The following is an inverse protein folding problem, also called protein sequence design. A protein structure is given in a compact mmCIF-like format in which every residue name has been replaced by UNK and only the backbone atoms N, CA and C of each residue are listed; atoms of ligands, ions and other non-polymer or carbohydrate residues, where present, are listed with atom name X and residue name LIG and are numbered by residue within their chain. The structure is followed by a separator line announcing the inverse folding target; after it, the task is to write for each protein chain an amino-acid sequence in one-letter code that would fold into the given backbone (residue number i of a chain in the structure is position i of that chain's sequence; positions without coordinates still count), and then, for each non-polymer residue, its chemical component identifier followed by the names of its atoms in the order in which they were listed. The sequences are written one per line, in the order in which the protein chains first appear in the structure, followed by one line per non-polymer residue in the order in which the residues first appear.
data_IF_064989683493
#
_entry.id   IF_064989683493
#
_cell.length_a   1.000
_cell.length_b   1.000
_cell.length_c   1.000
_cell.angle_alpha   90.00
_cell.angle_beta   90.00
_cell.angle_gamma   90.00
#
_symmetry.space_group_name_H-M   'P 1'
#
loop_
_entity.id
_entity.type
_entity.pdbx_description
1 polymer ?
#
# COMPACT_ATOMS: atom_id res chain seq x y z
N UNK A 1 -20.84 -21.56 -1.28
CA UNK A 1 -19.71 -20.41 -0.57
C UNK A 1 -19.61 -19.10 -1.70
N UNK A 2 -19.77 -18.22 -0.65
CA UNK A 2 -19.72 -16.67 -1.15
C UNK A 2 -18.60 -16.19 -1.92
N UNK A 3 -18.33 -15.86 -2.68
CA UNK A 3 -17.07 -15.11 -3.29
C UNK A 3 -16.22 -14.38 -2.55
N UNK A 4 -17.09 -13.56 -1.15
CA UNK A 4 -16.52 -13.25 -0.01
C UNK A 4 -15.93 -13.99 0.44
N UNK A 5 -16.28 -15.47 0.67
CA UNK A 5 -15.31 -16.56 1.76
C UNK A 5 -13.88 -16.64 0.67
N UNK A 6 -14.12 -16.70 -0.31
CA UNK A 6 -12.89 -17.10 -0.93
C UNK A 6 -11.54 -16.00 -0.90
N UNK A 7 -11.97 -14.78 -0.47
CA UNK A 7 -10.57 -13.89 -0.21
C UNK A 7 -9.92 -13.89 0.73
N UNK A 8 -8.09 -14.09 0.49
CA UNK A 8 -7.51 -14.23 1.28
C UNK A 8 -7.62 -13.70 2.42
N UNK A 9 -7.15 -14.18 3.65
CA UNK A 9 -6.90 -13.42 4.90
C UNK A 9 -5.84 -12.80 4.76
N UNK A 10 -4.25 -12.70 4.00
CA UNK A 10 -3.48 -11.59 3.90
C UNK A 10 -4.13 -10.77 2.74
N UNK A 11 -4.61 -10.30 2.00
CA UNK A 11 -5.28 -9.12 1.63
C UNK A 11 -5.80 -8.00 2.18
N UNK A 12 -6.58 -8.41 2.99
CA UNK A 12 -7.26 -7.16 4.09
C UNK A 12 -6.17 -6.73 4.92
N UNK A 13 -5.59 -7.51 5.61
CA UNK A 13 -4.63 -7.45 6.67
C UNK A 13 -3.54 -6.50 6.31
N UNK A 14 -3.14 -6.77 5.27
CA UNK A 14 -1.88 -6.15 4.44
C UNK A 14 -2.64 -4.58 4.01
N UNK A 15 -3.62 -3.94 3.52
CA UNK A 15 -4.48 -3.22 3.18
C UNK A 15 -4.58 -2.19 4.73
N UNK A 16 -4.77 -3.07 5.52
CA UNK A 16 -4.94 -2.54 7.43
C UNK A 16 -3.49 -2.21 7.68
N UNK A 17 -3.02 -2.96 7.72
CA UNK A 17 -1.35 -2.36 8.14
C UNK A 17 -0.35 -0.98 7.15
N UNK A 18 -1.18 -1.10 5.61
CA UNK A 18 -0.95 0.27 4.92
C UNK A 18 -1.31 1.13 5.18
N UNK A 19 -2.76 1.38 5.63
CA UNK A 19 -3.55 2.22 6.16
C UNK A 19 -2.94 2.88 7.48
N UNK A 20 -2.63 1.68 8.37
CA UNK A 20 -1.84 2.47 9.51
C UNK A 20 -0.63 2.52 9.27
N UNK A 21 0.53 2.64 8.65
CA UNK A 21 1.62 3.12 7.97
C UNK A 21 1.31 4.23 7.39
N UNK A 22 0.29 4.50 6.61
CA UNK A 22 -0.10 5.56 6.10
C UNK A 22 -0.02 6.69 6.90
N UNK A 23 -0.97 6.52 8.13
CA UNK A 23 -1.22 7.47 9.23
C UNK A 23 -0.14 7.80 10.24
N UNK A 24 0.68 6.99 10.19
CA UNK A 24 1.97 6.99 11.49
C UNK A 24 2.78 8.31 10.58
N UNK A 25 3.04 8.08 9.27
CA UNK A 25 3.96 8.87 8.16
C UNK A 25 3.52 10.33 8.36
N UNK A 26 2.42 10.17 7.47
CA UNK A 26 1.55 11.34 7.50
C UNK A 26 1.23 12.24 8.29
N UNK A 27 0.70 12.17 9.10
CA UNK A 27 0.23 12.69 10.62
C UNK A 27 1.41 13.50 10.76
N UNK A 28 2.44 13.32 11.44
CA UNK A 28 3.75 13.81 11.99
C UNK A 28 4.09 14.77 10.75
N UNK A 29 4.46 14.31 9.71
CA UNK A 29 4.58 15.01 8.46
C UNK A 29 3.72 16.18 8.20
N UNK A 30 2.12 16.13 8.17
CA UNK A 30 1.12 17.36 8.12
C UNK A 30 1.36 18.22 8.96
N UNK A 31 1.52 17.53 10.28
CA UNK A 31 1.35 18.61 11.79
C UNK A 31 2.71 19.40 12.00
N UNK A 32 3.97 18.59 11.61
CA UNK A 32 5.11 19.06 12.35
C UNK A 32 6.11 18.84 11.07
N UNK A 33 5.75 19.52 9.48
CA UNK A 33 7.19 19.26 8.28
C UNK A 33 8.53 19.30 8.74
N UNK A 34 8.70 20.52 9.03
CA UNK A 34 10.12 20.38 9.65
C UNK A 34 11.12 19.47 10.78
N UNK A 35 10.13 19.18 11.64
CA UNK A 35 10.84 18.35 12.45
C UNK A 35 10.42 16.70 11.74
N UNK A 36 9.80 16.47 10.47
CA UNK A 36 9.77 15.04 10.15
C UNK A 36 11.21 15.15 9.15
N UNK A 37 11.23 16.56 8.73
CA UNK A 37 12.38 16.64 7.56
C UNK A 37 13.62 16.39 8.27
N UNK A 38 13.95 16.94 9.60
CA UNK A 38 14.82 16.38 10.65
C UNK A 38 15.19 15.46 11.19
N UNK A 39 14.23 14.53 11.15
CA UNK A 39 14.13 13.11 11.24
C UNK A 39 14.74 11.89 10.92
N UNK A 40 14.23 12.46 9.55
CA UNK A 40 14.82 12.01 8.21
C UNK A 40 15.92 12.21 7.55
N UNK A 41 16.71 13.03 8.01
CA UNK A 41 17.83 14.17 7.73
C UNK A 41 17.97 14.70 6.41
N UNK A 42 16.51 15.32 6.37
CA UNK A 42 16.47 16.09 5.05
C UNK A 42 16.24 17.45 5.39
N UNK A 43 16.46 18.34 4.31
CA UNK A 43 16.85 20.04 4.93
C UNK A 43 14.93 19.88 4.47
N UNK A 44 14.61 21.20 5.96
CA UNK A 44 13.18 21.37 5.82
C UNK A 44 12.75 21.81 4.97
N UNK A 45 11.38 21.69 4.87
CA UNK A 45 10.78 22.21 3.55
C UNK A 45 10.50 23.89 3.97
N UNK A 46 11.14 24.36 2.45
CA UNK A 46 10.59 26.25 2.65
C UNK A 46 10.08 26.42 1.52
N UNK A 47 8.92 26.63 1.58
CA UNK A 47 7.92 26.80 3.02
C UNK A 47 7.20 25.30 2.86
N UNK A 48 6.69 25.14 4.20
CA UNK A 48 6.53 23.77 4.69
C UNK A 48 5.00 23.60 3.89
N UNK A 49 4.42 24.17 3.27
CA UNK A 49 3.08 23.76 2.39
C UNK A 49 3.01 22.53 1.71
N UNK A 50 4.18 22.24 0.81
CA UNK A 50 3.92 21.23 -0.20
C UNK A 50 4.24 19.59 0.50
N UNK A 51 4.82 19.86 1.65
CA UNK A 51 5.21 18.54 2.38
C UNK A 51 3.92 18.21 3.11
N UNK A 52 3.32 19.39 3.63
CA UNK A 52 2.08 18.96 4.42
C UNK A 52 0.56 19.08 3.40
N UNK A 53 0.98 19.69 1.83
CA UNK A 53 -0.09 18.70 1.10
C UNK A 53 -0.20 17.30 0.37
N UNK A 54 1.31 17.05 0.32
CA UNK A 54 1.43 15.98 0.36
C UNK A 54 1.17 14.65 1.39
N UNK A 55 1.60 15.26 2.77
CA UNK A 55 1.43 14.48 4.00
C UNK A 55 0.10 14.25 3.81
N UNK A 56 -1.06 15.20 3.57
CA UNK A 56 -2.39 15.08 3.69
C UNK A 56 -2.78 14.18 2.77
N UNK A 57 -2.38 14.08 1.16
CA UNK A 57 -3.26 12.76 0.53
C UNK A 57 -2.37 11.77 1.00
N UNK A 58 -1.46 11.40 1.49
CA UNK A 58 -0.92 9.98 2.41
C UNK A 58 -2.05 9.70 2.72
N UNK A 59 -2.21 11.05 3.94
CA UNK A 59 -3.17 10.72 5.24
C UNK A 59 -4.34 10.18 4.86
N UNK A 60 -4.91 10.59 3.32
CA UNK A 60 -6.28 10.14 3.12
C UNK A 60 -6.10 8.70 1.96
N UNK A 61 -4.98 8.54 1.77
CA UNK A 61 -4.63 6.99 1.43
C UNK A 61 -5.23 6.16 2.17
N UNK A 62 -4.71 6.24 3.96
CA UNK A 62 -4.96 5.63 4.77
C UNK A 62 -6.07 4.90 5.04
N UNK A 63 -7.20 5.80 4.67
CA UNK A 63 -8.24 5.67 4.75
C UNK A 63 -9.03 4.91 3.49
N UNK A 64 -8.41 5.37 2.36
CA UNK A 64 -8.77 4.26 0.99
C UNK A 64 -8.37 3.33 1.43
N UNK A 65 -7.24 2.36 2.02
CA UNK A 65 -6.61 1.08 2.38
C UNK A 65 -7.69 0.64 3.51
N UNK A 66 -8.08 1.55 4.34
CA UNK A 66 -8.75 1.06 5.29
C UNK A 66 -10.18 0.55 4.86
N UNK A 67 -10.80 1.11 3.60
CA UNK A 67 -12.13 0.68 3.13
C UNK A 67 -12.17 -0.57 2.37
N UNK A 68 -10.91 -0.15 1.40
CA UNK A 68 -10.39 -1.90 0.82
C UNK A 68 -10.06 -2.92 1.91
N UNK A 69 -9.68 -2.73 3.25
CA UNK A 69 -9.51 -4.20 3.50
C UNK A 69 -10.94 -4.21 4.26
N UNK A 70 -11.81 -3.52 4.69
CA UNK A 70 -13.21 -3.90 5.03
C UNK A 70 -13.91 -4.50 3.75
N UNK A 71 -13.64 -3.97 2.70
CA UNK A 71 -14.47 -4.69 1.69
C UNK A 71 -13.30 -5.07 0.38
N UNK A 72 -12.63 -5.80 0.63
CA UNK A 72 -11.38 -6.06 -0.66
C UNK A 72 -12.50 -6.06 -2.28
N UNK A 73 -13.31 -7.11 -2.07
CA UNK A 73 -13.81 -7.40 -3.22
C UNK A 73 -14.74 -6.36 -4.24
N UNK A 74 -15.82 -5.77 -3.31
CA UNK A 74 -16.14 -4.86 -3.88
C UNK A 74 -15.84 -3.75 -3.80
N UNK A 75 -14.68 -3.60 -3.26
CA UNK A 75 -13.86 -2.13 -3.42
C UNK A 75 -12.24 -2.38 -4.50
N UNK A 76 -12.39 -3.89 -5.06
CA UNK A 76 -11.09 -3.69 -5.80
C UNK A 76 -10.49 -2.81 -6.84
N UNK A 77 -11.91 -2.15 -7.25
CA UNK A 77 -11.20 -0.65 -8.27
C UNK A 77 -10.42 0.29 -7.68
N UNK A 78 -10.75 0.84 -6.42
CA UNK A 78 -9.64 0.99 -5.32
C UNK A 78 -7.78 0.70 -5.62
N UNK A 79 -7.76 -0.44 -5.38
CA UNK A 79 -6.56 -1.12 -5.70
C UNK A 79 -6.05 -0.64 -6.85
N UNK A 80 -6.15 -0.53 -7.89
CA UNK A 80 -5.62 0.27 -8.70
C UNK A 80 -4.81 1.58 -8.75
N UNK A 81 -5.25 2.43 -7.92
CA UNK A 81 -5.31 3.94 -7.38
C UNK A 81 -4.23 3.41 -6.65
N UNK A 82 -3.85 2.59 -5.45
CA UNK A 82 -3.22 2.32 -4.39
C UNK A 82 -1.78 1.98 -4.83
N UNK A 83 -1.84 0.98 -6.02
CA UNK A 83 0.08 0.74 -6.71
C UNK A 83 -0.05 2.03 -7.38
N UNK A 84 -1.16 2.46 -8.49
CA UNK A 84 -0.41 3.82 -8.97
C UNK A 84 -0.08 5.02 -8.69
N UNK A 85 -0.31 4.88 -7.13
CA UNK A 85 -0.01 5.89 -5.95
C UNK A 85 1.32 5.78 -5.85
N UNK A 86 1.95 4.05 -5.36
CA UNK A 86 2.93 3.90 -4.70
C UNK A 86 4.03 4.03 -5.81
N UNK A 87 3.54 3.60 -7.08
CA UNK A 87 4.34 3.63 -8.22
C UNK A 87 5.02 5.54 -8.65
N UNK A 88 4.08 6.01 -8.77
CA UNK A 88 4.16 7.50 -9.10
C UNK A 88 5.02 8.48 -7.52
N UNK A 89 5.10 7.68 -6.51
CA UNK A 89 5.61 8.55 -5.08
C UNK A 89 7.09 7.86 -5.11
N UNK A 90 7.19 6.81 -5.42
CA UNK A 90 8.24 5.24 -5.73
C UNK A 90 9.47 6.33 -6.51
N UNK A 91 9.05 6.88 -8.12
CA UNK A 91 9.59 7.03 -8.97
C UNK A 91 10.27 8.72 -8.41
N UNK A 92 9.54 9.64 -7.76
CA UNK A 92 9.69 11.13 -7.25
C UNK A 92 10.75 10.79 -6.59
N UNK A 93 10.83 10.01 -5.31
CA UNK A 93 11.76 10.28 -4.27
C UNK A 93 12.97 8.98 -5.19
N UNK A 94 12.59 8.69 -5.79
CA UNK A 94 13.85 7.48 -6.66
C UNK A 94 15.01 8.61 -7.11
N UNK A 95 13.97 9.49 -8.45
CA UNK A 95 14.41 10.37 -8.63
C UNK A 95 15.62 11.36 -7.50
N UNK A 96 14.77 11.83 -6.82
CA UNK A 96 14.74 12.92 -5.96
C UNK A 96 16.44 12.38 -5.25
N UNK A 97 16.56 11.16 -4.90
CA UNK A 97 17.87 10.48 -4.24
C UNK A 97 18.58 10.64 -5.59
N UNK A 98 18.26 10.21 -6.40
CA UNK A 98 19.74 10.31 -7.58
C UNK A 98 19.76 11.76 -7.83
N UNK A 99 19.26 12.53 -8.06
CA UNK A 99 19.62 13.82 -7.96
C UNK A 99 20.43 14.48 -7.17
N UNK A 100 20.30 13.88 -5.70
CA UNK A 100 20.84 14.86 -4.44
C UNK A 100 20.54 15.36 -3.73
N UNK A 101 18.69 15.52 -4.10
CA UNK A 101 17.63 15.98 -3.25
C UNK A 101 17.34 15.32 -2.07
N UNK A 102 17.01 14.14 -1.92
CA UNK A 102 17.19 13.49 -1.30
C UNK A 102 18.05 13.04 -0.13
N UNK A 103 17.73 12.61 1.26
CA UNK A 103 19.00 12.03 1.85
C UNK A 103 18.67 10.62 1.84
N UNK A 104 19.48 9.72 1.85
CA UNK A 104 19.80 7.71 2.02
C UNK A 104 18.38 7.57 3.28
N UNK A 105 18.46 7.95 3.78
CA UNK A 105 17.20 7.71 5.26
C UNK A 105 15.79 7.99 4.26
N UNK A 106 15.49 8.86 3.70
CA UNK A 106 14.11 8.86 3.16
C UNK A 106 14.28 8.04 1.78
N UNK A 107 15.13 8.20 1.18
CA UNK A 107 14.66 6.87 -0.14
C UNK A 107 15.11 4.99 0.71
N UNK A 108 15.58 4.98 1.61
CA UNK A 108 15.37 3.95 2.27
C UNK A 108 13.87 3.41 3.07
N UNK A 109 13.36 4.42 3.48
CA UNK A 109 12.02 5.04 3.48
C UNK A 109 11.01 4.49 3.04
N UNK A 110 11.17 5.08 1.49
CA UNK A 110 10.37 4.98 0.25
C UNK A 110 10.74 3.57 -0.42
N UNK A 111 12.07 3.18 -0.36
CA UNK A 111 11.90 1.52 -0.94
C UNK A 111 10.81 0.86 -0.21
N UNK A 112 11.17 0.82 1.29
CA UNK A 112 10.14 0.00 2.23
C UNK A 112 8.73 -0.49 2.32
N UNK A 113 8.10 1.36 1.99
CA UNK A 113 6.75 1.50 2.14
C UNK A 113 6.14 2.08 0.32
N UNK A 114 7.25 1.93 -0.43
CA UNK A 114 6.43 2.15 -1.70
C UNK A 114 6.60 1.02 -2.73
N UNK A 115 8.22 0.70 -2.73
CA UNK A 115 8.65 0.01 -3.99
C UNK A 115 8.08 -1.34 -3.32
N UNK A 116 8.39 -1.97 -2.10
CA UNK A 116 7.86 -3.12 -1.39
C UNK A 116 6.52 -3.67 -1.75
N UNK A 117 5.63 -2.27 -2.22
CA UNK A 117 4.18 -2.38 -1.62
C UNK A 117 3.20 -2.48 -2.95
N UNK A 118 4.37 -1.89 -4.05
CA UNK A 118 3.80 -2.06 -5.74
C UNK A 118 3.48 -3.79 -5.84
N UNK A 119 3.94 -4.37 -6.27
CA UNK A 119 4.05 -6.09 -6.08
C UNK A 119 3.10 -6.96 -5.37
N UNK A 120 2.72 -6.38 -4.14
CA UNK A 120 1.82 -7.55 -3.33
C UNK A 120 0.35 -6.73 -3.18
N UNK A 121 0.35 -5.38 -3.54
CA UNK A 121 -1.26 -4.53 -4.19
C UNK A 121 -1.45 -5.03 -5.32
N UNK A 122 -0.44 -5.40 -6.81
CA UNK A 122 -0.43 -5.88 -7.96
C UNK A 122 -1.30 -8.00 -7.92
N UNK A 123 -0.41 -8.34 -6.69
CA UNK A 123 -0.72 -9.43 -6.52
C UNK A 123 -2.48 -9.35 -6.02
N UNK A 124 -2.29 -8.42 -4.82
CA UNK A 124 -3.76 -8.55 -4.24
C UNK A 124 -5.13 -8.31 -5.50
N UNK A 125 -4.95 -6.90 -6.67
CA UNK A 125 -5.34 -6.74 -7.39
C UNK A 125 -6.01 -8.13 -8.52
N UNK A 126 -4.92 -8.85 -9.08
CA UNK A 126 -5.20 -9.78 -9.73
C UNK A 126 -6.14 -11.06 -9.15
N UNK A 127 -5.93 -11.35 -8.16
CA UNK A 127 -6.66 -12.26 -7.29
C UNK A 127 -7.84 -11.90 -6.88
N UNK A 128 -8.19 -10.89 -6.61
CA UNK A 128 -9.73 -10.33 -6.26
C UNK A 128 -10.49 -10.39 -7.62
N UNK A 129 -9.89 -10.02 -8.95
CA UNK A 129 -10.59 -10.25 -10.00
C UNK A 129 -10.55 -11.48 -10.43
N UNK A 130 -9.55 -12.00 -9.97
CA UNK A 130 -9.83 -13.96 -10.32
C UNK A 130 -11.12 -13.92 -9.82
N UNK A 131 -11.38 -13.92 -8.32
CA UNK A 131 -12.31 -14.32 -7.68
C UNK A 131 -13.37 -13.90 -8.17
N UNK A 132 -13.68 -12.35 -8.56
CA UNK A 132 -15.00 -12.34 -9.36
C UNK A 132 -15.09 -12.35 -10.32
N UNK A 133 -13.94 -12.80 -11.10
CA UNK A 133 -14.85 -13.70 -12.41
C UNK A 133 -15.25 -15.04 -11.94
N UNK A 134 -14.95 -15.59 -11.28
CA UNK A 134 -14.99 -17.04 -10.48
C UNK A 134 -14.30 -17.73 -11.04
N UNK A 135 -13.26 -17.56 -11.21
CA UNK A 135 -11.57 -17.78 -11.52
C UNK A 135 -10.87 -18.32 -10.45
N UNK A 136 -11.78 -19.17 -9.02
CA UNK A 136 -11.19 -19.78 -7.99
C UNK A 136 -9.93 -20.79 -8.41
N UNK A 137 -9.07 -20.81 -8.12
CA UNK A 137 -7.77 -21.75 -8.57
C UNK A 137 -8.25 -23.02 -8.08
N UNK A 138 -8.52 -24.33 -8.28
CA UNK A 138 -9.05 -25.45 -7.51
C UNK A 138 -7.75 -25.34 -6.23
N UNK A 139 -8.87 -25.86 -5.14
CA UNK A 139 -7.62 -25.77 -3.69
C UNK A 139 -6.84 -27.16 -4.13
N UNK A 140 -5.53 -26.51 -3.67
CA UNK A 140 -4.40 -27.86 -3.35
C UNK A 140 -4.87 -28.93 -3.11
N UNK A 141 -4.75 -29.74 -4.28
CA UNK A 141 -5.50 -31.29 -4.08
C UNK A 141 -6.21 -31.43 -3.02
N UNK A 142 -7.10 -31.92 -2.28
CA UNK A 142 -7.66 -32.92 -1.50
C UNK A 142 -6.65 -34.27 -1.79
N UNK A 143 -6.20 -34.87 -1.01
CA UNK A 143 -5.89 -36.18 -0.93
C UNK A 143 -6.79 -37.33 -1.69
N UNK A 144 -6.58 -38.01 -2.77
CA UNK A 144 -7.30 -38.64 -3.24
C UNK A 144 -7.98 -39.80 -2.32
N UNK A 145 -9.29 -40.06 -1.63
CA UNK A 145 -10.21 -40.58 -0.84
C UNK A 145 -9.44 -41.70 -0.96
N UNK A 146 -9.51 -42.42 0.21
CA UNK A 146 -8.70 -43.94 0.48
C UNK A 146 -9.55 -45.24 0.38
N UNK A 147 -9.30 -46.35 -0.49
CA UNK A 147 -10.01 -46.96 -1.36
C UNK A 147 -11.36 -47.33 -0.37
N UNK A 148 -12.79 -47.71 -0.18
CA UNK A 148 -13.42 -48.28 0.56
C UNK A 148 -13.28 -49.41 0.82
N UNK A 149 -13.38 -49.97 1.74
CA UNK A 149 -13.44 -51.35 2.43
C UNK A 149 -14.39 -52.63 2.11
#
# INVERSE_FOLDING_TARGET
MSPADSVPPWIPRMFRAAGVANWLIAAPSMLAPRRSAEVLGAKPPSPPFPMQAWAGMAFMFGFMFQEIAADPLGKRALIRYAWAEKLVSALAISRGFRDGQAPLSSFVLLTLSDWAMIAPFMLAQRRLDQIAAGDTPAAPDQPPAPPAR
#
